data_IF_196778468893
#
_entry.id   IF_196778468893
#
_cell.length_a   1.000
_cell.length_b   1.000
_cell.length_c   1.000
_cell.angle_alpha   90.00
_cell.angle_beta   90.00
_cell.angle_gamma   90.00
#
_symmetry.space_group_name_H-M   'P 1'
#
loop_
_entity.id
_entity.type
_entity.pdbx_description
1 polymer ?
#
# COMPACT_ATOMS: atom_id res chain seq x y z
N UNK A 1 -3.74 16.97 -25.05
CA UNK A 1 -3.37 17.09 -23.36
C UNK A 1 -3.23 16.81 -22.52
N UNK A 2 -1.85 17.27 -21.81
CA UNK A 2 -1.26 16.50 -21.03
C UNK A 2 -2.00 16.61 -19.19
N UNK A 3 -2.02 16.12 -18.52
CA UNK A 3 -2.86 16.43 -17.37
C UNK A 3 -1.90 17.24 -16.64
N UNK A 4 -0.52 17.34 -16.51
CA UNK A 4 0.34 18.26 -15.56
C UNK A 4 0.11 18.07 -14.50
N UNK A 5 0.08 16.04 -13.76
CA UNK A 5 -0.14 15.46 -12.51
C UNK A 5 1.88 16.24 -12.10
N UNK A 6 1.24 16.19 -10.51
CA UNK A 6 2.71 16.35 -9.70
C UNK A 6 2.40 14.52 -8.95
N UNK A 7 3.67 14.49 -7.89
CA UNK A 7 3.92 13.25 -7.43
C UNK A 7 2.80 13.40 -6.29
N UNK A 8 1.73 12.80 -5.77
CA UNK A 8 1.19 12.45 -4.88
C UNK A 8 -0.39 12.70 -5.25
N UNK A 9 -1.14 13.65 -3.99
CA UNK A 9 -2.84 13.39 -4.64
C UNK A 9 -2.77 14.96 -5.51
N UNK A 10 -3.46 14.92 -6.62
CA UNK A 10 -4.09 15.67 -7.47
C UNK A 10 -5.33 15.99 -7.08
N UNK A 11 -5.80 17.45 -7.28
CA UNK A 11 -7.19 18.05 -7.14
C UNK A 11 -7.82 17.77 -8.34
N UNK A 12 -8.55 17.54 -8.54
CA UNK A 12 -9.79 17.48 -10.10
C UNK A 12 -11.05 17.73 -9.92
N UNK A 13 -11.12 18.46 -10.67
CA UNK A 13 -12.92 18.93 -11.10
C UNK A 13 -13.48 18.50 -12.55
N UNK A 14 -14.21 17.52 -12.18
CA UNK A 14 -15.15 16.71 -13.46
C UNK A 14 -16.16 18.12 -14.17
N UNK A 15 -16.90 18.53 -14.83
CA UNK A 15 -17.47 19.24 -15.12
C UNK A 15 -18.17 18.68 -16.53
N UNK A 16 -19.66 18.89 -16.78
CA UNK A 16 -20.69 18.83 -17.55
C UNK A 16 -21.68 19.50 -17.69
N UNK A 17 -21.52 19.99 -18.53
CA UNK A 17 -22.87 21.39 -18.66
C UNK A 17 -23.75 20.70 -20.02
N UNK A 18 -25.03 20.75 -19.85
CA UNK A 18 -25.98 19.98 -20.78
C UNK A 18 -27.24 21.38 -20.97
N UNK A 19 -27.74 21.64 -22.01
CA UNK A 19 -28.58 22.31 -22.19
C UNK A 19 -29.74 22.98 -21.19
N UNK A 20 -30.55 21.39 -20.45
CA UNK A 20 -31.26 21.41 -19.75
C UNK A 20 -31.08 21.57 -18.65
N UNK A 21 -29.94 21.10 -17.91
CA UNK A 21 -29.56 21.41 -16.01
C UNK A 21 -28.30 22.32 -16.52
N UNK A 22 -27.97 23.18 -16.89
CA UNK A 22 -26.79 24.12 -16.92
C UNK A 22 -25.48 23.05 -16.95
N UNK A 23 -24.50 23.31 -15.71
CA UNK A 23 -23.38 23.00 -15.51
C UNK A 23 -23.20 22.24 -13.91
N UNK A 24 -23.40 21.02 -14.42
CA UNK A 24 -22.59 20.00 -12.95
C UNK A 24 -21.24 19.78 -12.86
N UNK A 25 -20.54 19.50 -11.38
CA UNK A 25 -19.41 19.67 -11.55
C UNK A 25 -19.37 18.21 -9.96
N UNK A 26 -18.33 17.44 -10.82
CA UNK A 26 -18.28 16.54 -9.28
C UNK A 26 -16.26 16.51 -9.05
N UNK A 27 -15.75 16.62 -7.75
CA UNK A 27 -14.66 17.11 -7.39
C UNK A 27 -13.91 15.63 -7.37
N UNK A 28 -12.74 15.15 -7.03
CA UNK A 28 -12.16 14.39 -7.24
C UNK A 28 -10.53 14.26 -6.36
N UNK A 29 -9.55 13.34 -6.15
CA UNK A 29 -8.50 13.32 -6.26
C UNK A 29 -7.51 12.18 -7.03
N UNK A 30 -6.67 12.84 -7.63
CA UNK A 30 -6.36 11.54 -8.70
C UNK A 30 -4.50 11.69 -8.01
N UNK A 31 -3.96 9.98 -7.93
CA UNK A 31 -2.96 10.08 -7.24
C UNK A 31 -1.83 9.59 -8.42
N UNK A 32 -0.76 10.32 -8.49
CA UNK A 32 0.24 10.28 -9.26
C UNK A 32 1.13 9.27 -8.06
N UNK A 33 1.21 7.65 -7.92
CA UNK A 33 2.50 7.04 -7.53
C UNK A 33 3.62 6.55 -8.83
N UNK A 34 4.70 6.21 -7.86
CA UNK A 34 5.90 5.69 -8.84
C UNK A 34 5.53 4.29 -9.37
N UNK A 35 5.86 3.56 -9.77
CA UNK A 35 5.70 2.46 -10.40
C UNK A 35 6.81 1.55 -9.57
N UNK A 36 7.74 2.18 -8.78
CA UNK A 36 8.46 1.33 -7.59
C UNK A 36 8.19 1.72 -6.61
N UNK A 37 7.07 2.21 -6.55
CA UNK A 37 6.12 2.58 -4.67
C UNK A 37 5.53 1.29 -3.82
N UNK A 38 5.82 1.30 -2.89
CA UNK A 38 5.49 0.30 -2.04
C UNK A 38 4.40 0.81 -1.16
N UNK A 39 2.95 -0.22 -1.58
CA UNK A 39 1.57 0.18 -1.01
C UNK A 39 1.43 -0.35 0.57
N UNK A 40 0.47 -0.57 1.28
CA UNK A 40 0.13 -0.65 2.38
C UNK A 40 -1.44 -0.30 2.16
N UNK A 41 -1.74 -1.84 2.04
CA UNK A 41 -3.48 -1.46 1.63
C UNK A 41 -3.94 -1.46 3.50
N UNK A 42 -5.03 -0.90 3.89
CA UNK A 42 -6.15 -0.81 5.16
C UNK A 42 -7.11 -0.87 4.90
N UNK A 43 -7.74 -1.82 5.22
CA UNK A 43 -9.39 -2.06 5.25
C UNK A 43 -9.50 -0.80 6.36
N UNK A 44 -10.66 -0.25 6.26
CA UNK A 44 -11.30 0.94 7.15
C UNK A 44 -12.53 0.29 8.16
N UNK A 45 -13.10 -0.46 7.85
CA UNK A 45 -14.58 -0.99 8.49
C UNK A 45 -14.23 -2.13 9.61
N UNK A 46 -13.92 -2.03 10.77
CA UNK A 46 -13.33 -2.73 11.99
C UNK A 46 -11.97 -3.14 11.78
N UNK A 47 -11.10 -2.07 11.18
CA UNK A 47 -9.76 -2.19 10.79
C UNK A 47 -8.87 -0.79 11.47
N UNK A 48 -9.51 0.28 11.32
CA UNK A 48 -9.54 1.62 11.55
C UNK A 48 -10.45 1.95 12.67
N UNK A 49 -11.91 1.77 11.98
CA UNK A 49 -12.71 1.53 13.25
C UNK A 49 -12.62 0.40 13.89
N UNK A 50 -13.45 0.51 15.31
CA UNK A 50 -13.55 -0.83 15.83
C UNK A 50 -14.33 -1.43 16.26
N UNK A 51 -15.58 -1.04 14.95
CA UNK A 51 -16.90 -1.97 14.56
C UNK A 51 -17.03 -2.01 12.87
N UNK A 52 -17.34 -3.06 12.82
CA UNK A 52 -17.62 -3.07 10.86
C UNK A 52 -19.46 -2.75 10.85
N UNK A 53 -20.31 -2.89 12.36
CA UNK A 53 -21.66 -2.59 12.37
C UNK A 53 -22.25 -1.64 12.64
N UNK A 54 -21.52 -0.33 12.44
CA UNK A 54 -22.07 0.83 12.63
C UNK A 54 -21.86 1.87 11.38
N UNK A 55 -22.04 1.20 9.87
CA UNK A 55 -22.24 1.94 8.52
C UNK A 55 -22.94 3.11 8.79
N UNK A 56 -24.21 3.09 9.57
CA UNK A 56 -24.67 3.93 9.00
C UNK A 56 -24.96 5.30 10.09
N UNK A 57 -24.09 5.53 10.93
CA UNK A 57 -24.18 6.62 12.43
C UNK A 57 -23.13 7.06 12.24
N UNK A 58 -22.16 7.01 11.32
CA UNK A 58 -20.79 8.07 10.86
C UNK A 58 -21.09 9.59 11.37
N UNK A 59 -22.32 9.90 10.87
CA UNK A 59 -22.55 11.60 11.14
C UNK A 59 -22.34 12.33 12.66
N UNK A 60 -21.70 11.24 13.55
CA UNK A 60 -21.95 11.72 14.99
C UNK A 60 -20.58 11.34 15.88
N UNK A 61 -20.19 10.72 15.28
CA UNK A 61 -18.70 10.43 16.09
C UNK A 61 -17.28 10.95 16.27
N UNK A 62 -16.76 11.54 16.89
CA UNK A 62 -15.24 11.64 17.08
C UNK A 62 -14.46 10.62 17.59
N UNK A 63 -13.45 10.89 17.88
CA UNK A 63 -11.66 9.93 18.18
C UNK A 63 -12.05 8.88 18.96
N UNK A 64 -13.11 8.34 19.69
CA UNK A 64 -13.26 6.81 20.67
C UNK A 64 -13.49 6.20 19.91
N UNK A 65 -13.91 5.81 18.47
CA UNK A 65 -13.90 4.93 17.70
C UNK A 65 -13.17 4.22 16.84
N UNK A 66 -11.73 5.05 16.99
CA UNK A 66 -10.61 4.53 16.47
C UNK A 66 -10.06 3.75 17.25
N UNK A 67 -9.11 2.55 16.33
CA UNK A 67 -8.45 1.82 17.23
C UNK A 67 -7.19 2.63 17.52
N UNK A 68 -6.51 2.64 19.10
CA UNK A 68 -5.52 3.33 19.17
C UNK A 68 -3.94 3.37 19.10
N UNK A 69 -3.05 3.80 18.51
CA UNK A 69 -2.16 3.38 18.02
C UNK A 69 -1.53 3.49 16.69
N UNK A 70 -3.14 3.41 15.72
CA UNK A 70 -2.94 3.43 14.62
C UNK A 70 -2.56 4.29 13.66
N UNK A 71 -3.04 5.92 14.01
CA UNK A 71 -2.62 6.98 13.48
C UNK A 71 -1.21 7.29 13.45
N UNK A 72 -0.23 6.86 14.42
CA UNK A 72 0.72 6.79 14.83
C UNK A 72 1.82 5.88 13.99
N UNK A 73 1.15 4.81 14.30
CA UNK A 73 2.06 3.23 12.96
C UNK A 73 2.05 3.82 11.64
N UNK A 74 1.03 4.28 10.99
CA UNK A 74 0.63 4.58 9.89
C UNK A 74 1.15 5.97 9.38
N UNK A 75 1.45 6.74 10.12
CA UNK A 75 2.33 8.31 9.62
C UNK A 75 3.54 7.80 9.84
N UNK A 76 4.24 7.23 11.26
CA UNK A 76 5.65 6.68 10.94
C UNK A 76 5.83 5.48 9.30
N UNK A 77 5.07 4.48 9.22
CA UNK A 77 5.19 4.23 7.93
C UNK A 77 5.30 4.84 6.36
N UNK A 78 4.26 5.71 6.34
CA UNK A 78 4.10 6.78 5.73
C UNK A 78 5.67 7.84 5.28
N UNK A 79 6.21 7.97 6.64
CA UNK A 79 7.42 8.67 6.51
C UNK A 79 8.61 7.60 6.32
N UNK A 80 8.17 6.17 6.12
CA UNK A 80 9.20 5.13 5.83
C UNK A 80 9.35 5.05 4.15
N UNK A 81 8.49 6.14 3.63
CA UNK A 81 8.54 6.08 2.04
C UNK A 81 6.91 5.40 1.60
N UNK A 82 6.25 4.30 2.59
CA UNK A 82 5.18 3.52 2.06
C UNK A 82 3.78 4.51 1.65
N UNK A 83 3.29 4.20 0.62
CA UNK A 83 1.75 4.89 -0.30
C UNK A 83 1.12 4.45 0.88
N UNK A 84 0.09 4.55 1.21
CA UNK A 84 -1.48 4.08 1.67
C UNK A 84 -2.66 3.96 0.27
N UNK A 85 -3.36 2.56 0.40
CA UNK A 85 -4.38 2.89 -0.14
C UNK A 85 -5.17 1.92 0.93
N UNK A 86 -6.25 2.53 0.59
CA UNK A 86 -7.88 2.54 1.83
C UNK A 86 -8.36 1.81 1.11
N UNK A 87 -9.36 0.56 1.96
CA UNK A 87 -10.07 -0.25 1.48
C UNK A 87 -11.83 0.24 1.95
N UNK A 88 -12.35 0.23 1.73
CA UNK A 88 -14.31 0.11 2.82
C UNK A 88 -15.03 -0.68 1.99
N UNK A 89 -15.64 -1.38 2.90
CA UNK A 89 -17.29 -2.25 2.02
C UNK A 89 -18.06 -1.00 1.87
N UNK A 90 -18.29 0.14 2.38
CA UNK A 90 -19.53 1.37 2.26
C UNK A 90 -19.79 1.41 0.70
N UNK A 91 -20.90 1.85 0.29
CA UNK A 91 -21.22 2.22 -0.85
C UNK A 91 -20.52 3.81 -1.35
N UNK A 92 -20.16 3.58 -2.63
CA UNK A 92 -19.40 4.78 -3.11
C UNK A 92 -20.35 6.03 -3.08
N UNK A 93 -21.75 5.80 -2.82
CA UNK A 93 -22.46 7.16 -2.40
C UNK A 93 -21.89 7.84 -1.47
N UNK A 94 -21.24 7.31 -0.57
CA UNK A 94 -20.86 7.81 1.65
C UNK A 94 -19.31 7.79 0.72
N UNK A 95 -18.79 8.16 -0.36
CA UNK A 95 -17.18 8.53 -0.29
C UNK A 95 -17.18 10.20 0.36
N UNK A 96 -17.44 11.03 0.59
CA UNK A 96 -16.96 11.91 0.43
C UNK A 96 -17.49 11.99 2.09
N UNK A 97 -18.07 11.61 3.01
CA UNK A 97 -18.28 10.75 4.01
C UNK A 97 -16.95 10.22 4.71
N UNK A 98 -16.49 8.91 3.87
CA UNK A 98 -15.59 8.21 4.15
C UNK A 98 -14.27 8.68 4.09
N UNK A 99 -13.92 9.24 3.02
CA UNK A 99 -12.66 10.27 3.47
C UNK A 99 -12.52 11.51 4.12
N UNK A 100 -13.89 12.14 4.32
CA UNK A 100 -13.59 13.04 5.72
C UNK A 100 -13.52 12.67 6.69
N UNK A 101 -14.02 11.26 7.00
CA UNK A 101 -13.68 10.34 8.15
C UNK A 101 -11.70 10.44 8.20
N UNK A 102 -11.30 10.11 7.53
CA UNK A 102 -10.30 9.56 7.10
C UNK A 102 -9.34 10.81 7.72
N UNK A 103 -9.71 11.79 7.22
CA UNK A 103 -8.92 13.11 7.64
C UNK A 103 -9.40 13.61 9.13
N UNK A 104 -10.14 13.40 9.05
CA UNK A 104 -10.95 13.83 10.81
C UNK A 104 -9.81 12.72 12.04
N UNK A 105 -9.51 11.73 11.31
CA UNK A 105 -9.08 10.94 12.51
C UNK A 105 -7.29 11.56 12.80
N UNK A 106 -7.59 11.96 14.01
CA UNK A 106 -6.78 12.46 14.68
C UNK A 106 -5.92 11.68 16.11
N UNK A 107 -4.88 11.32 16.04
CA UNK A 107 -4.29 11.34 17.73
C UNK A 107 -3.29 11.77 18.40
N UNK A 108 -3.72 12.59 19.00
CA UNK A 108 -2.79 13.32 19.52
C UNK A 108 -1.61 14.55 18.64
N UNK A 109 -2.22 15.28 17.52
CA UNK A 109 -1.54 15.83 16.59
C UNK A 109 -1.55 14.86 15.39
N UNK A 110 -1.25 14.10 15.34
CA UNK A 110 -1.20 12.46 14.15
C UNK A 110 -2.21 12.08 13.71
N UNK A 111 -1.84 12.51 12.15
CA UNK A 111 -2.86 12.61 11.19
C UNK A 111 -2.78 10.92 10.41
N UNK A 112 -3.61 10.65 9.90
CA UNK A 112 -4.05 9.29 8.54
C UNK A 112 -2.67 9.89 7.91
N UNK A 113 -1.97 8.96 7.01
CA UNK A 113 -1.33 8.90 5.81
C UNK A 113 -2.94 9.90 4.63
N UNK A 114 -2.12 10.44 3.26
CA UNK A 114 -3.21 10.73 2.48
C UNK A 114 -3.28 9.57 1.71
N UNK A 115 -4.31 8.62 0.80
CA UNK A 115 -4.35 7.72 -0.04
C UNK A 115 -5.88 7.64 -0.66
N UNK A 116 -5.86 7.14 -1.82
CA UNK A 116 -6.99 6.85 -2.76
C UNK A 116 -7.48 5.59 -1.52
N UNK A 117 -9.04 5.76 -2.03
CA UNK A 117 -9.82 5.24 -0.99
C UNK A 117 -11.09 4.27 -2.26
N UNK A 118 -10.44 2.91 -2.02
CA UNK A 118 -11.65 1.86 -2.46
C UNK A 118 -12.71 1.60 -2.08
N UNK A 119 -14.16 2.17 -2.87
CA UNK A 119 -15.37 1.74 -2.00
C UNK A 119 -16.36 0.70 -3.00
N UNK A 120 -17.17 0.00 -1.99
CA UNK A 120 -18.25 -1.08 -2.55
C UNK A 120 -18.73 0.33 -3.95
N UNK A 121 -19.11 -0.47 -4.73
CA UNK A 121 -19.66 0.42 -6.00
C UNK A 121 -21.34 -0.09 -5.92
N UNK A 122 -21.90 -0.37 -4.37
CA UNK A 122 -23.40 -1.59 -4.24
C UNK A 122 -24.49 -0.07 -4.46
N UNK A 123 -23.91 1.24 -4.60
CA UNK A 123 -25.04 2.09 -4.57
C UNK A 123 -25.73 2.78 -6.15
N UNK A 124 -24.60 2.18 -7.64
CA UNK A 124 -24.59 2.05 -8.53
C UNK A 124 -25.07 1.30 -9.46
N UNK A 125 -25.16 -0.30 -9.17
CA UNK A 125 -25.02 -1.22 -10.06
C UNK A 125 -26.32 -1.74 -10.66
N UNK A 126 -26.08 -2.26 -11.39
CA UNK A 126 -27.19 -3.33 -12.35
C UNK A 126 -27.56 -4.88 -11.34
N UNK A 127 -29.25 -5.55 -11.74
CA UNK A 127 -29.33 -6.00 -10.82
C UNK A 127 -28.09 -7.86 -11.00
N UNK A 128 -27.30 -7.49 -11.85
CA UNK A 128 -26.59 -9.00 -12.13
C UNK A 128 -25.15 -8.81 -11.47
N UNK A 129 -24.57 -7.39 -11.47
CA UNK A 129 -23.34 -7.24 -10.04
C UNK A 129 -23.93 -7.43 -9.01
N UNK A 130 -25.03 -6.93 -8.96
CA UNK A 130 -25.49 -7.14 -7.36
C UNK A 130 -25.57 -7.99 -7.12
N UNK A 131 -25.67 -9.33 -8.09
CA UNK A 131 -26.18 -11.01 -7.10
C UNK A 131 -24.57 -11.32 -6.50
N UNK A 132 -23.72 -10.97 -7.90
CA UNK A 132 -22.14 -11.26 -7.86
C UNK A 132 -21.56 -11.03 -6.16
N UNK A 133 -21.51 -9.28 -6.25
CA UNK A 133 -21.14 -8.86 -5.10
C UNK A 133 -21.42 -8.97 -3.46
N UNK A 134 -23.05 -9.54 -3.46
CA UNK A 134 -24.10 -9.75 -2.28
C UNK A 134 -23.21 -10.99 -2.01
N UNK A 135 -23.09 -12.04 -3.05
CA UNK A 135 -23.01 -13.58 -2.50
C UNK A 135 -21.34 -13.79 -2.21
N UNK A 136 -20.49 -12.59 -2.93
CA UNK A 136 -18.77 -12.87 -2.87
C UNK A 136 -18.23 -11.56 -2.98
N UNK A 137 -18.21 -10.77 -1.66
CA UNK A 137 -17.58 -9.16 -1.87
C UNK A 137 -15.95 -9.87 -2.00
N UNK A 138 -15.45 -10.33 -1.51
CA UNK A 138 -14.33 -11.00 -1.33
C UNK A 138 -13.59 -10.97 -2.83
N UNK A 139 -14.43 -11.20 -3.93
CA UNK A 139 -14.05 -11.53 -5.09
C UNK A 139 -13.69 -10.50 -5.91
N UNK A 140 -14.91 -9.19 -5.51
CA UNK A 140 -14.79 -7.80 -6.47
C UNK A 140 -13.60 -6.99 -5.78
N UNK A 141 -13.25 -7.29 -4.11
CA UNK A 141 -12.11 -6.83 -3.22
C UNK A 141 -10.56 -7.37 -4.37
N UNK A 142 -10.61 -8.61 -4.76
CA UNK A 142 -9.53 -9.24 -5.28
C UNK A 142 -9.28 -8.72 -6.60
N UNK A 143 -10.25 -8.64 -7.31
CA UNK A 143 -10.08 -8.22 -8.79
C UNK A 143 -9.68 -6.46 -8.73
N UNK A 144 -10.95 -5.55 -7.62
CA UNK A 144 -9.93 -4.29 -8.23
C UNK A 144 -8.28 -4.20 -7.41
N UNK A 145 -8.27 -5.10 -6.08
CA UNK A 145 -6.37 -4.91 -5.88
C UNK A 145 -5.97 -5.12 -7.18
N UNK A 146 -6.35 -6.13 -8.00
CA UNK A 146 -5.36 -6.72 -8.84
C UNK A 146 -5.02 -5.83 -10.21
N UNK A 147 -6.33 -4.95 -10.23
CA UNK A 147 -6.33 -3.89 -11.42
C UNK A 147 -5.42 -3.28 -10.92
N UNK A 148 -5.23 -2.89 -9.68
CA UNK A 148 -4.79 -1.84 -9.19
C UNK A 148 -2.90 -2.13 -9.17
N UNK A 149 -2.31 -3.82 -9.10
CA UNK A 149 -1.18 -4.45 -8.70
C UNK A 149 -1.02 -4.28 -10.25
N UNK A 150 -2.14 -4.24 -11.38
CA UNK A 150 -1.06 -3.90 -12.71
C UNK A 150 -1.24 -2.95 -13.41
N UNK A 151 -1.10 -1.95 -12.76
CA UNK A 151 -1.34 -0.35 -13.13
C UNK A 151 0.38 0.15 -12.92
N UNK A 152 1.34 -0.80 -11.89
CA UNK A 152 2.52 -1.03 -11.71
C UNK A 152 4.06 -1.35 -12.37
N UNK A 153 3.03 -2.20 -13.38
CA UNK A 153 4.56 -2.66 -14.41
C UNK A 153 5.69 -1.85 -14.72
N UNK A 154 6.46 -2.19 -14.74
CA UNK A 154 7.35 -3.73 -13.95
C UNK A 154 7.32 -4.40 -12.79
N UNK A 155 6.97 -3.15 -11.92
CA UNK A 155 6.76 -3.96 -10.38
C UNK A 155 5.56 -5.06 -10.18
N UNK A 156 5.18 -6.41 -10.82
CA UNK A 156 4.36 -7.27 -10.43
C UNK A 156 4.90 -7.61 -9.01
N UNK A 157 4.82 -6.85 -7.56
CA UNK A 157 4.68 -7.13 -6.32
C UNK A 157 4.60 -5.65 -5.52
N UNK A 158 3.67 -3.98 -5.88
CA UNK A 158 3.88 -2.94 -4.83
C UNK A 158 3.08 -3.51 -3.54
N UNK A 159 2.12 -4.15 -3.70
CA UNK A 159 1.90 -4.01 -2.14
C UNK A 159 2.47 -5.30 -1.36
N UNK A 160 2.99 -4.20 -0.43
CA UNK A 160 4.26 -4.65 0.59
C UNK A 160 3.62 -4.96 1.77
N UNK A 161 2.38 -4.64 2.83
CA UNK A 161 1.81 -5.42 3.55
C UNK A 161 -0.05 -4.80 3.92
N UNK A 162 -0.38 -5.45 4.13
CA UNK A 162 -1.91 -5.37 4.60
C UNK A 162 -2.57 -5.39 5.69
N UNK A 163 -3.53 -4.46 6.12
CA UNK A 163 -4.38 -4.65 7.43
C UNK A 163 -5.81 -5.01 7.19
N UNK A 164 -6.39 -5.97 7.87
CA UNK A 164 -7.88 -6.22 8.21
C UNK A 164 -8.67 -6.36 8.99
N UNK A 165 -9.69 -7.11 9.81
CA UNK A 165 -10.16 -7.85 10.38
C UNK A 165 -11.12 -9.06 10.20
N UNK A 166 -11.09 -9.13 8.82
CA UNK A 166 -12.18 -10.78 8.88
C UNK A 166 -10.64 -11.44 7.95
N UNK A 167 -11.42 -12.29 8.01
CA UNK A 167 -10.43 -13.82 7.46
C UNK A 167 -10.92 -13.48 5.79
N UNK A 168 -11.89 -13.12 5.59
CA UNK A 168 -12.19 -12.73 3.81
C UNK A 168 -10.84 -11.25 3.32
N UNK A 169 -10.31 -10.84 4.29
CA UNK A 169 -9.31 -9.39 3.56
C UNK A 169 -8.24 -10.28 3.57
N UNK A 170 -8.21 -11.37 4.58
CA UNK A 170 -6.66 -12.17 4.67
C UNK A 170 -6.77 -12.95 3.08
N UNK A 171 -7.49 -13.69 2.98
CA UNK A 171 -7.99 -14.41 1.51
C UNK A 171 -7.36 -13.35 0.34
N UNK A 172 -8.31 -12.15 0.11
CA UNK A 172 -7.77 -11.17 -0.81
C UNK A 172 -6.39 -10.68 -0.96
N UNK A 173 -6.24 -10.24 0.50
CA UNK A 173 -4.42 -9.76 0.13
C UNK A 173 -3.62 -10.97 -0.08
N UNK A 174 -3.63 -11.95 -0.12
CA UNK A 174 -2.89 -13.34 0.12
C UNK A 174 -3.00 -13.44 -1.70
N UNK A 175 -4.70 -13.75 -2.19
CA UNK A 175 -4.39 -13.59 -3.72
C UNK A 175 -3.61 -12.66 -4.48
N UNK A 176 -3.55 -11.42 -3.87
CA UNK A 176 -2.87 -10.09 -4.84
C UNK A 176 -1.32 -10.36 -4.44
N UNK A 177 -1.07 -11.19 -3.85
CA UNK A 177 0.64 -11.66 -3.39
C UNK A 177 0.97 -10.94 -2.39
N UNK A 178 0.73 -10.31 -1.18
CA UNK A 178 1.15 -9.85 0.01
C UNK A 178 1.54 -11.16 0.69
N UNK A 179 2.15 -11.53 1.07
CA UNK A 179 3.07 -12.07 1.79
C UNK A 179 2.04 -12.16 3.38
N UNK A 180 2.00 -13.86 4.12
CA UNK A 180 1.68 -13.88 5.13
C UNK A 180 2.35 -13.16 6.36
N UNK A 181 3.68 -13.14 6.20
CA UNK A 181 4.17 -12.35 7.02
C UNK A 181 4.30 -10.69 7.12
N UNK A 182 3.37 -10.26 6.34
CA UNK A 182 3.06 -8.99 6.38
C UNK A 182 1.35 -9.02 6.35
N UNK A 183 0.23 -10.09 6.07
CA UNK A 183 -0.94 -9.54 6.39
C UNK A 183 -1.04 -9.28 8.37
N UNK A 184 -1.92 -8.39 8.70
CA UNK A 184 -2.23 -7.94 9.86
C UNK A 184 -3.35 -8.45 9.79
N UNK A 185 -4.36 -8.66 10.83
CA UNK A 185 -5.69 -8.69 11.29
C UNK A 185 -6.12 -8.53 12.52
N UNK A 186 -6.83 -7.49 13.03
CA UNK A 186 -6.98 -6.73 14.00
C UNK A 186 -8.56 -7.13 15.05
N UNK A 187 -8.75 -7.27 15.50
CA UNK A 187 -9.87 -7.74 16.27
C UNK A 187 -10.10 -6.70 16.95
N UNK A 188 -12.03 -6.19 17.44
CA UNK A 188 -12.45 -5.45 17.98
C UNK A 188 -11.79 -4.96 19.20
N UNK A 189 -10.59 -5.57 19.91
CA UNK A 189 -10.63 -5.44 21.25
C UNK A 189 -8.65 -4.62 20.91
N UNK A 190 -8.59 -4.67 19.38
CA UNK A 190 -7.48 -3.60 19.76
C UNK A 190 -6.16 -4.72 19.61
N UNK A 191 -6.31 -5.92 19.49
CA UNK A 191 -5.16 -7.40 19.65
C UNK A 191 -5.12 -7.14 18.28
N UNK A 192 -3.50 -7.10 17.59
CA UNK A 192 -3.27 -7.47 16.31
C UNK A 192 -2.42 -8.66 16.16
N UNK A 193 -3.40 -9.53 14.92
CA UNK A 193 -2.08 -10.78 15.15
C UNK A 193 -1.48 -10.92 13.87
N UNK A 194 0.16 -11.14 13.46
CA UNK A 194 0.37 -11.08 12.31
C UNK A 194 0.08 -12.79 11.35
N UNK A 195 -0.84 -12.88 10.29
CA UNK A 195 -1.31 -14.22 9.86
C UNK A 195 -0.31 -15.60 10.02
N UNK A 196 0.88 -15.29 9.63
CA UNK A 196 1.99 -15.93 9.44
C UNK A 196 2.26 -16.59 11.42
N UNK A 197 2.04 -15.92 11.89
CA UNK A 197 2.27 -16.13 13.34
C UNK A 197 1.21 -15.69 14.38
N UNK A 198 0.27 -16.47 14.32
CA UNK A 198 -1.01 -16.24 15.02
C UNK A 198 -0.78 -16.55 16.38
N UNK A 199 0.07 -16.57 16.97
CA UNK A 199 0.37 -16.83 18.69
C UNK A 199 0.83 -15.57 18.92
N UNK A 200 1.65 -14.50 18.24
CA UNK A 200 1.88 -13.90 18.55
C UNK A 200 0.75 -12.40 18.44
N UNK A 201 0.11 -12.00 19.35
CA UNK A 201 -0.71 -11.02 19.81
C UNK A 201 0.08 -9.89 20.20
N UNK A 202 -0.22 -8.58 19.21
CA UNK A 202 0.65 -7.05 19.89
C UNK A 202 -0.54 -6.51 19.53
N UNK A 203 -0.25 -4.84 19.50
CA UNK A 203 -0.90 -3.82 19.49
C UNK A 203 -0.50 -3.09 18.32
N UNK A 204 -1.44 -1.88 17.38
CA UNK A 204 -0.78 -1.32 16.72
C UNK A 204 0.49 -0.15 17.19
N UNK A 205 0.19 0.34 18.54
CA UNK A 205 1.08 0.82 19.75
C UNK A 205 2.45 -0.02 19.56
N UNK A 206 2.57 -1.26 19.40
CA UNK A 206 3.60 -2.00 19.84
C UNK A 206 4.28 -2.24 18.49
N UNK A 207 3.51 -2.25 17.48
CA UNK A 207 4.16 -2.28 15.62
C UNK A 207 4.28 -0.92 15.89
N UNK A 208 4.52 -0.13 15.96
CA UNK A 208 4.80 1.26 15.84
C UNK A 208 5.93 1.52 16.56
N UNK A 209 6.45 0.53 17.53
CA UNK A 209 7.82 0.85 18.39
C UNK A 209 9.08 0.06 17.52
N UNK A 210 8.41 -0.79 16.90
CA UNK A 210 9.53 -1.93 16.07
C UNK A 210 9.37 -1.44 14.52
N UNK A 211 8.58 -0.31 14.12
CA UNK A 211 8.52 0.37 13.03
C UNK A 211 9.49 -0.16 12.02
N UNK A 212 10.95 0.85 12.12
CA UNK A 212 11.81 0.68 11.13
C UNK A 212 12.30 -0.82 11.07
N UNK A 213 11.98 -1.66 11.53
CA UNK A 213 12.27 -3.10 11.30
C UNK A 213 11.58 -4.18 10.23
N UNK A 214 10.07 -3.30 10.33
CA UNK A 214 9.20 -4.42 9.70
C UNK A 214 9.21 -3.45 8.56
N UNK A 215 8.99 -2.27 8.28
CA UNK A 215 8.84 -1.45 7.41
C UNK A 215 10.09 -0.48 7.09
N UNK A 216 11.17 -0.82 7.15
CA UNK A 216 12.27 -0.15 6.90
C UNK A 216 12.54 1.07 5.82
N UNK A 217 12.95 2.44 6.14
CA UNK A 217 12.83 3.43 5.78
C UNK A 217 13.66 3.29 4.05
N UNK A 218 12.52 3.18 2.71
CA UNK A 218 12.96 3.53 1.99
C UNK A 218 14.28 4.29 1.45
N UNK A 219 15.06 4.17 1.14
CA UNK A 219 15.77 5.31 0.45
C UNK A 219 15.97 5.30 -0.84
N UNK A 220 15.63 6.73 -0.69
CA UNK A 220 15.18 7.63 -2.20
C UNK A 220 16.28 7.20 -2.39
N UNK A 221 16.61 6.21 -3.93
CA UNK A 221 17.56 6.42 -4.92
C UNK A 221 17.79 7.88 -5.51
N UNK A 222 17.50 9.27 -4.86
CA UNK A 222 18.02 10.36 -5.08
C UNK A 222 18.47 11.16 -4.17
N UNK A 223 19.22 10.29 -3.01
CA UNK A 223 19.61 11.01 -1.61
C UNK A 223 20.92 10.06 -1.51
N UNK A 224 21.83 9.68 -2.01
CA UNK A 224 23.26 9.54 -2.30
C UNK A 224 23.84 10.74 -1.73
N UNK A 225 23.68 11.17 -0.10
CA UNK A 225 24.54 11.60 0.73
C UNK A 225 26.07 11.42 0.76
N UNK A 226 26.23 10.50 0.41
CA UNK A 226 27.07 9.63 -0.01
C UNK A 226 27.35 9.24 -1.25
N UNK A 227 28.13 9.33 -2.64
CA UNK A 227 28.25 8.62 -3.55
C UNK A 227 29.33 7.07 -3.89
N UNK A 228 29.14 6.96 -2.53
CA UNK A 228 30.25 6.10 -2.37
C UNK A 228 30.15 5.22 -1.34
N UNK A 229 29.04 4.23 -1.30
CA UNK A 229 28.84 3.18 0.16
C UNK A 229 29.61 1.80 -0.62
N UNK A 230 28.93 1.86 -1.63
CA UNK A 230 29.75 0.20 -2.17
C UNK A 230 31.50 0.27 -2.48
N UNK A 231 31.91 1.70 -2.45
CA UNK A 231 33.09 1.86 -1.99
C UNK A 231 34.42 2.12 -1.17
N UNK A 232 33.62 2.44 -0.23
CA UNK A 232 34.13 3.24 1.58
C UNK A 232 33.34 2.65 2.16
N UNK A 233 33.96 1.44 2.94
CA UNK A 233 33.47 1.16 4.42
C UNK A 233 34.45 0.38 5.32
N UNK A 234 34.22 0.86 6.38
CA UNK A 234 35.70 0.47 7.05
C UNK A 234 36.36 -0.87 6.98
N UNK A 235 35.32 -1.62 6.28
CA UNK A 235 35.26 -3.32 6.33
C UNK A 235 36.00 -3.31 4.72
N UNK A 236 36.33 -2.27 4.11
CA UNK A 236 36.66 -2.63 2.49
C UNK A 236 38.11 -1.68 2.55
N UNK A 237 37.96 -0.55 3.40
CA UNK A 237 39.11 0.60 3.28
C UNK A 237 40.69 -0.20 3.89
N UNK A 238 40.14 -0.73 4.86
CA UNK A 238 41.64 -1.58 5.89
C UNK A 238 42.30 -3.06 5.24
N UNK A 239 41.18 -3.59 3.64
CA UNK A 239 41.52 -5.11 2.86
C UNK A 239 42.28 -4.28 2.30
N UNK A 240 44.05 -5.08 2.31
CA UNK A 240 44.78 -5.59 1.83
C UNK A 240 44.25 -5.94 0.17
N UNK A 241 44.03 -5.16 -1.25
CA UNK A 241 43.75 -5.80 -2.24
C UNK A 241 44.70 -6.69 -2.89
N UNK A 242 44.06 -7.87 -3.07
CA UNK A 242 44.62 -9.00 -4.05
C UNK A 242 45.37 -8.75 -4.76
N UNK A 243 46.42 -9.46 -4.93
CA UNK A 243 47.69 -9.42 -6.13
C UNK A 243 46.76 -9.87 -7.54
N UNK A 244 46.87 -8.83 -8.61
CA UNK A 244 46.39 -9.49 -9.94
C UNK A 244 46.96 -10.74 -10.02
N UNK A 245 46.28 -11.79 -10.44
CA UNK A 245 46.69 -12.89 -11.15
C UNK A 245 46.50 -12.10 -12.54
N UNK A 246 48.15 -12.54 -13.02
CA UNK A 246 48.49 -12.35 -14.43
C UNK A 246 47.50 -13.71 -15.36
N UNK A 247 47.00 -13.78 -16.14
CA UNK A 247 46.84 -14.70 -17.13
C UNK A 247 47.90 -14.61 -18.04
N UNK A 248 48.56 -15.85 -17.49
CA UNK A 248 49.66 -15.70 -18.85
C UNK A 248 48.89 -16.95 -19.72
N UNK A 249 48.81 -15.97 -20.74
CA UNK A 249 49.75 -16.68 -22.31
C UNK A 249 48.34 -17.72 -22.43
N UNK A 250 47.89 -17.54 -23.57
CA UNK A 250 47.46 -18.13 -24.83
C UNK A 250 48.15 -19.07 -25.04
N UNK A 251 47.82 -21.30 -25.12
CA UNK A 251 48.55 -22.27 -25.94
C UNK A 251 48.46 -21.54 -27.44
N UNK A 252 49.27 -21.58 -28.02
CA UNK A 252 49.64 -21.71 -29.77
C UNK A 252 48.96 -23.07 -30.46
N UNK A 253 48.28 -23.09 -31.48
CA UNK A 253 47.63 -23.64 -32.56
C UNK A 253 49.06 -24.78 -32.59
N UNK A 254 48.57 -26.27 -32.86
CA UNK A 254 49.02 -27.54 -33.35
C UNK A 254 48.37 -27.46 -35.07
N UNK A 255 49.56 -26.77 -35.80
CA UNK A 255 49.16 -27.02 -37.42
C UNK A 255 49.14 -28.84 -37.03
N UNK A 256 48.59 -28.82 -38.65
CA UNK A 256 48.48 -30.60 -39.18
C UNK A 256 49.78 -30.90 -39.89
N UNK A 257 50.60 -32.19 -39.66
CA UNK A 257 51.52 -32.80 -40.23
C UNK A 257 51.12 -33.65 -41.22
N UNK A 258 51.38 -33.93 -42.48
CA UNK A 258 50.70 -34.20 -43.96
C UNK A 258 51.29 -36.24 -43.63
N UNK A 259 50.73 -36.80 -44.55
CA UNK A 259 50.43 -38.21 -44.68
C UNK A 259 51.52 -39.14 -44.77
N UNK A 260 51.96 -40.09 -44.43
CA UNK A 260 52.46 -40.91 -45.11
C UNK A 260 51.61 -42.30 -45.13
#
# INVERSE_FOLDING_TARGET
MSLQLQDGPNDVVFSVTTQYQGTCRCQGTIYLWNWDDKIIISDIDGTITRSDTLGHILPTLGKDWTHQGIAHLYHKVSQNGYKFLYCSARAIGMADMTRGYLHWVNERGTMLPMGPVLLSPSSLFSALHREVIEKKPEKFKVECLTDIKNLFYPNTQPFYAAFGNRPTDVYSYKEVGVPLNRIFTVNPKGELVQEHAKTNISSYARLGEVVDHVFPLKMRASSSDFPCSDTYSHFTYWREQLPRVDHQGTTPPHAPTPSS
#
